data_IF_933509735516
#
_entry.id   IF_933509735516
#
_cell.length_a   1.000
_cell.length_b   1.000
_cell.length_c   1.000
_cell.angle_alpha   90.00
_cell.angle_beta   90.00
_cell.angle_gamma   90.00
#
_symmetry.space_group_name_H-M   'P 1'
#
loop_
_entity.id
_entity.type
_entity.pdbx_description
1 polymer ?
#
# COMPACT_ATOMS: atom_id res chain seq x y z
N UNK A 1 5.33 -6.74 -10.67
CA UNK A 1 4.93 -7.26 -11.36
C UNK A 1 4.29 -6.06 -12.92
N UNK A 2 4.12 -4.75 -12.47
CA UNK A 2 4.22 -3.97 -13.75
C UNK A 2 5.44 -4.00 -14.14
N UNK A 3 6.21 -3.90 -14.44
CA UNK A 3 7.68 -4.62 -15.47
C UNK A 3 7.24 -5.62 -15.96
N UNK A 4 6.98 -6.74 -15.69
CA UNK A 4 6.63 -8.04 -16.03
C UNK A 4 5.91 -8.24 -17.16
N UNK A 5 4.53 -7.75 -17.10
CA UNK A 5 3.45 -7.86 -17.62
C UNK A 5 4.14 -6.87 -18.94
N UNK A 6 4.16 -5.56 -18.36
CA UNK A 6 4.97 -4.83 -19.80
C UNK A 6 5.82 -5.46 -20.80
N UNK A 7 6.79 -6.27 -20.17
CA UNK A 7 7.61 -6.97 -21.23
C UNK A 7 6.66 -7.85 -21.93
N UNK A 8 5.82 -9.13 -21.08
CA UNK A 8 5.32 -10.14 -22.20
C UNK A 8 4.51 -9.12 -23.07
N UNK A 9 3.85 -7.99 -22.86
CA UNK A 9 3.03 -7.13 -23.41
C UNK A 9 3.79 -6.99 -25.02
N UNK A 10 5.46 -7.03 -25.01
CA UNK A 10 5.93 -6.53 -26.03
C UNK A 10 6.72 -7.93 -26.75
N UNK A 11 6.73 -9.17 -25.95
CA UNK A 11 7.18 -9.82 -26.74
C UNK A 11 6.44 -10.43 -27.87
N UNK A 12 6.78 -11.48 -28.90
CA UNK A 12 6.12 -11.73 -30.12
C UNK A 12 5.30 -12.40 -29.70
N UNK A 13 3.61 -12.20 -30.03
CA UNK A 13 2.57 -13.07 -29.71
C UNK A 13 2.81 -14.65 -30.38
N UNK A 14 2.17 -15.53 -29.61
CA UNK A 14 2.17 -17.05 -30.47
C UNK A 14 0.86 -16.82 -30.67
N UNK A 15 0.81 -17.33 -32.55
CA UNK A 15 -0.66 -16.84 -33.12
C UNK A 15 -1.33 -18.64 -32.54
N UNK A 16 -0.71 -19.28 -32.56
CA UNK A 16 -1.70 -21.01 -32.14
C UNK A 16 -1.99 -21.11 -30.43
N UNK A 17 -2.01 -20.16 -29.56
CA UNK A 17 -1.94 -20.44 -28.37
C UNK A 17 -3.16 -19.20 -27.75
N UNK A 18 -3.37 -18.29 -28.39
CA UNK A 18 -4.53 -17.72 -28.09
C UNK A 18 -4.81 -16.12 -28.87
N UNK A 19 -5.50 -15.19 -28.40
CA UNK A 19 -6.04 -13.72 -28.47
C UNK A 19 -5.10 -12.81 -27.65
N UNK A 20 -3.53 -12.68 -28.20
CA UNK A 20 -2.59 -11.38 -27.53
C UNK A 20 -3.28 -10.06 -27.45
N UNK A 21 -4.07 -9.55 -28.11
CA UNK A 21 -4.89 -8.49 -28.18
C UNK A 21 -5.33 -8.24 -26.94
N UNK A 22 -6.23 -9.14 -26.16
CA UNK A 22 -6.99 -9.02 -25.28
C UNK A 22 -6.29 -9.49 -23.99
N UNK A 23 -4.78 -9.95 -24.04
CA UNK A 23 -4.07 -10.35 -22.86
C UNK A 23 -3.73 -9.01 -22.60
N UNK A 24 -2.91 -7.98 -23.31
CA UNK A 24 -2.36 -6.43 -23.44
C UNK A 24 -3.20 -5.67 -23.02
N UNK A 25 -4.79 -5.64 -23.63
CA UNK A 25 -5.56 -4.70 -23.20
C UNK A 25 -6.27 -4.80 -21.51
N UNK A 26 -5.50 -6.17 -21.35
CA UNK A 26 -6.39 -6.40 -19.31
C UNK A 26 -5.19 -6.48 -18.57
N UNK A 27 -3.93 -6.73 -18.96
CA UNK A 27 -3.08 -6.75 -17.97
C UNK A 27 -1.92 -6.07 -18.42
N UNK A 28 -2.04 -5.07 -19.51
CA UNK A 28 -0.75 -4.15 -19.54
C UNK A 28 -0.98 -2.87 -18.37
N UNK A 29 0.51 -2.92 -17.99
CA UNK A 29 0.26 -1.73 -16.62
C UNK A 29 -0.41 -0.37 -17.44
N UNK A 30 -1.22 0.11 -16.19
CA UNK A 30 -1.43 1.92 -16.17
C UNK A 30 -0.11 2.58 -15.65
N UNK A 31 0.75 2.94 -16.38
CA UNK A 31 2.09 3.54 -16.02
C UNK A 31 2.10 4.71 -14.93
N UNK A 32 0.53 5.82 -14.94
CA UNK A 32 -0.08 6.53 -14.12
C UNK A 32 0.20 5.81 -12.49
N UNK A 33 -0.61 5.10 -12.35
CA UNK A 33 -0.77 4.11 -11.44
C UNK A 33 0.24 3.51 -10.83
N UNK A 34 1.14 3.01 -11.30
CA UNK A 34 2.59 2.12 -11.16
C UNK A 34 3.36 3.44 -10.34
N UNK A 35 3.41 4.87 -10.98
CA UNK A 35 4.26 5.83 -10.50
C UNK A 35 3.49 6.24 -9.17
N UNK A 36 2.24 6.20 -8.99
CA UNK A 36 1.59 6.87 -7.53
C UNK A 36 1.67 6.09 -6.79
N UNK A 37 2.01 4.75 -6.69
CA UNK A 37 1.97 3.98 -5.78
C UNK A 37 3.56 3.67 -5.57
N UNK A 38 4.32 3.99 -6.49
CA UNK A 38 6.34 3.97 -6.07
C UNK A 38 6.08 5.53 -4.85
N UNK A 39 5.52 6.14 -5.63
CA UNK A 39 5.77 7.80 -4.64
C UNK A 39 5.13 7.84 -3.95
N UNK A 40 3.80 7.25 -3.63
CA UNK A 40 3.28 6.68 -2.38
C UNK A 40 3.60 6.22 -1.26
N UNK A 41 3.84 4.72 -2.12
CA UNK A 41 4.92 3.92 -0.61
C UNK A 41 6.04 4.44 -0.63
N UNK A 42 7.08 5.16 -1.14
CA UNK A 42 8.03 5.74 -0.60
C UNK A 42 7.92 6.90 0.31
N UNK A 43 6.86 7.58 0.20
CA UNK A 43 6.90 8.83 1.19
C UNK A 43 6.65 8.19 2.37
N UNK A 44 5.50 7.07 2.35
CA UNK A 44 4.68 6.91 3.62
C UNK A 44 5.25 5.77 4.64
N UNK A 45 6.43 4.90 3.97
CA UNK A 45 7.12 4.04 4.78
C UNK A 45 8.29 4.80 5.73
N UNK A 46 8.69 5.51 4.64
CA UNK A 46 9.18 6.94 5.71
C UNK A 46 8.79 7.46 6.63
N UNK A 47 7.58 7.80 6.70
CA UNK A 47 6.75 8.49 7.69
C UNK A 47 6.13 7.67 8.97
N UNK A 48 6.27 6.09 8.09
CA UNK A 48 5.87 4.95 9.23
C UNK A 48 7.28 4.49 10.04
N UNK A 49 8.12 4.54 9.25
CA UNK A 49 9.43 4.22 10.12
C UNK A 49 9.79 5.61 11.07
N UNK A 50 9.59 6.73 10.89
CA UNK A 50 9.72 8.14 11.81
C UNK A 50 8.99 8.12 13.19
N UNK A 51 7.26 7.56 12.86
CA UNK A 51 6.28 7.74 13.49
C UNK A 51 6.65 6.35 14.62
N UNK A 52 7.00 5.76 13.95
CA UNK A 52 7.70 4.55 14.82
C UNK A 52 9.03 4.47 15.69
N UNK A 53 9.22 4.94 15.14
CA UNK A 53 11.07 5.24 15.87
C UNK A 53 10.89 6.39 17.14
N UNK A 54 9.79 7.79 16.63
CA UNK A 54 9.63 8.27 18.20
C UNK A 54 8.61 8.02 19.23
N UNK A 55 7.72 6.95 18.85
CA UNK A 55 6.89 6.30 19.39
C UNK A 55 7.69 5.47 20.46
N UNK A 56 8.86 4.94 19.81
CA UNK A 56 9.77 3.78 20.42
C UNK A 56 10.17 4.51 21.46
N UNK A 57 11.09 5.24 20.97
CA UNK A 57 12.12 6.60 21.90
C UNK A 57 11.18 6.74 23.37
N UNK A 58 9.86 7.53 22.87
CA UNK A 58 9.12 7.56 24.08
C UNK A 58 8.33 6.79 25.30
N UNK A 59 8.17 5.87 24.97
CA UNK A 59 7.32 4.71 25.43
C UNK A 59 7.86 3.67 25.80
N UNK A 60 9.35 3.53 25.92
CA UNK A 60 10.08 2.33 25.79
C UNK A 60 9.48 0.76 26.03
N UNK A 61 8.87 0.65 25.01
CA UNK A 61 8.09 -1.28 25.14
C UNK A 61 7.30 -1.20 25.73
N UNK A 62 6.15 -0.31 26.63
CA UNK A 62 5.16 -0.63 26.79
C UNK A 62 3.87 -0.95 26.40
N UNK A 63 3.79 -0.77 25.34
CA UNK A 63 2.80 -0.97 24.33
C UNK A 63 2.99 -1.36 22.78
N UNK A 64 3.10 -2.79 22.46
CA UNK A 64 3.71 -2.53 21.16
C UNK A 64 2.40 -2.38 19.96
N UNK A 65 1.47 -2.70 20.88
CA UNK A 65 0.10 -2.60 19.73
C UNK A 65 -0.19 -0.71 19.23
N UNK A 66 0.13 -0.19 20.60
CA UNK A 66 0.00 1.04 20.51
C UNK A 66 0.28 1.97 18.99
N UNK A 67 2.11 1.64 19.01
CA UNK A 67 2.86 1.97 17.94
C UNK A 67 2.25 1.77 17.07
N UNK A 68 2.22 0.52 16.97
CA UNK A 68 2.04 -0.26 15.20
C UNK A 68 0.31 0.58 14.45
N UNK A 69 -0.17 0.54 15.44
CA UNK A 69 -1.59 1.37 14.90
C UNK A 69 -1.35 2.58 14.54
N UNK A 70 -0.72 3.92 15.58
CA UNK A 70 -0.13 4.61 15.31
C UNK A 70 0.47 4.93 14.23
N UNK A 71 1.67 4.11 13.82
CA UNK A 71 2.51 4.71 12.76
C UNK A 71 1.79 4.43 11.56
N UNK A 72 1.21 3.00 11.21
CA UNK A 72 0.43 2.50 10.32
C UNK A 72 -0.89 3.29 10.54
N UNK A 73 -1.59 3.63 10.79
CA UNK A 73 -2.81 4.89 10.79
C UNK A 73 -2.31 6.50 9.96
N UNK A 74 -1.08 6.84 10.27
CA UNK A 74 -0.55 8.16 9.75
C UNK A 74 0.19 7.86 8.10
N UNK A 75 0.83 6.77 8.48
CA UNK A 75 1.69 6.61 7.49
C UNK A 75 0.18 5.95 5.92
N UNK A 76 -1.00 5.15 6.16
CA UNK A 76 -1.68 4.77 5.37
C UNK A 76 -2.35 6.06 5.16
N UNK A 77 -2.76 7.08 5.57
CA UNK A 77 -3.19 8.06 5.16
C UNK A 77 -3.08 8.92 4.42
N UNK A 78 -1.84 9.28 4.81
CA UNK A 78 -0.56 9.74 3.61
C UNK A 78 -0.65 8.96 2.20
N UNK A 79 -0.40 7.55 2.38
CA UNK A 79 -0.23 7.03 1.54
C UNK A 79 -1.14 7.17 0.02
N UNK A 80 -2.41 6.80 1.01
CA UNK A 80 -3.81 7.28 0.51
C UNK A 80 -3.87 8.59 -0.20
N UNK A 81 -3.48 9.63 0.24
CA UNK A 81 -3.81 11.19 -0.41
C UNK A 81 -3.09 11.21 -1.07
N UNK A 82 -1.70 10.85 -1.60
CA UNK A 82 -0.48 11.13 -2.47
C UNK A 82 -1.08 10.11 -3.28
N UNK A 83 -1.59 8.35 -3.17
CA UNK A 83 -1.77 7.68 -4.15
C UNK A 83 -2.79 7.99 -4.74
N UNK A 84 -3.62 9.02 -4.27
CA UNK A 84 -5.31 9.42 -5.19
C UNK A 84 -4.50 10.97 -5.92
N UNK A 85 -4.19 11.56 -5.44
CA UNK A 85 -4.00 12.98 -5.88
C UNK A 85 -3.23 12.82 -7.49
N UNK A 86 -2.16 11.74 -6.88
CA UNK A 86 -0.88 11.37 -8.14
C UNK A 86 -1.87 10.43 -9.50
N UNK A 87 -3.08 9.49 -8.76
CA UNK A 87 -3.26 8.37 -9.80
C UNK A 87 -4.69 8.56 -10.25
N UNK A 88 -5.27 9.89 -9.52
CA UNK A 88 -6.81 10.25 -10.31
C UNK A 88 -6.97 11.77 -10.48
N UNK A 89 -6.21 12.80 -9.68
CA UNK A 89 -6.36 14.31 -10.48
C UNK A 89 -6.30 14.73 -11.49
N UNK A 90 -7.26 15.42 -12.15
CA UNK A 90 -7.62 15.53 -13.66
C UNK A 90 -8.33 14.76 -14.26
N UNK A 91 -7.98 13.18 -13.90
CA UNK A 91 -8.87 12.21 -15.16
C UNK A 91 -10.43 11.59 -14.15
N UNK A 92 -10.91 12.25 -13.09
CA UNK A 92 -12.26 11.98 -12.54
C UNK A 92 -12.58 13.27 -11.91
N UNK A 93 -13.99 13.64 -11.49
CA UNK A 93 -14.63 14.82 -10.94
C UNK A 93 -14.11 14.45 -9.38
N UNK A 94 -13.51 15.16 -8.87
CA UNK A 94 -13.37 15.61 -7.25
C UNK A 94 -14.13 14.83 -6.79
N UNK A 95 -15.49 15.18 -6.85
CA UNK A 95 -16.17 14.58 -6.08
C UNK A 95 -16.02 13.22 -5.78
N UNK A 96 -15.88 12.26 -6.47
CA UNK A 96 -15.66 11.28 -6.87
C UNK A 96 -13.99 10.69 -6.58
N UNK A 97 -13.53 11.57 -6.58
CA UNK A 97 -11.60 11.31 -6.22
C UNK A 97 -11.88 11.25 -4.39
N UNK A 98 -12.62 12.51 -4.02
CA UNK A 98 -12.66 12.53 -2.39
C UNK A 98 -13.27 11.17 -2.19
N UNK A 99 -14.40 10.77 -2.54
CA UNK A 99 -15.06 9.35 -1.93
C UNK A 99 -14.07 8.17 -2.46
N UNK A 100 -13.48 7.94 -3.27
CA UNK A 100 -12.21 7.10 -3.24
C UNK A 100 -11.41 7.20 -2.24
N UNK A 101 -11.01 8.27 -1.73
CA UNK A 101 -9.89 8.61 -0.95
C UNK A 101 -10.41 8.18 0.60
N UNK A 102 -11.71 8.27 0.87
CA UNK A 102 -12.09 8.65 2.12
C UNK A 102 -12.67 6.43 2.41
N UNK A 103 -12.66 5.95 0.80
CA UNK A 103 -13.28 4.46 0.99
C UNK A 103 -11.98 3.80 1.68
N UNK A 104 -11.01 4.30 1.03
CA UNK A 104 -9.66 3.81 0.49
C UNK A 104 -8.74 3.18 2.35
N UNK A 105 -9.28 4.92 2.96
CA UNK A 105 -8.79 4.88 3.93
C UNK A 105 -9.62 4.37 5.12
N UNK A 106 -11.13 4.21 5.22
CA UNK A 106 -11.83 3.28 6.15
C UNK A 106 -11.22 2.28 5.87
N UNK A 107 -11.54 0.91 4.57
CA UNK A 107 -11.44 -0.32 4.52
C UNK A 107 -9.42 -0.42 4.64
N UNK A 108 -8.81 0.47 5.20
CA UNK A 108 -7.17 0.00 5.06
C UNK A 108 -7.05 0.30 6.75
N UNK A 109 -8.21 1.52 7.23
CA UNK A 109 -8.04 1.24 8.90
C UNK A 109 -8.59 0.07 9.30
N UNK A 110 -9.62 -0.17 8.86
CA UNK A 110 -10.31 -1.97 9.69
C UNK A 110 -9.44 -2.98 9.24
N UNK A 111 -9.31 -3.18 8.12
CA UNK A 111 -8.05 -4.29 8.14
C UNK A 111 -7.40 -3.72 8.91
N UNK A 112 -6.25 -2.66 9.53
CA UNK A 112 -5.56 -2.47 10.63
C UNK A 112 -5.94 -2.51 11.54
N UNK A 113 -6.84 -2.30 12.20
CA UNK A 113 -7.50 -2.52 13.31
C UNK A 113 -7.78 -3.92 13.81
N UNK A 114 -8.30 -4.85 12.63
CA UNK A 114 -8.59 -6.17 12.52
C UNK A 114 -7.10 -7.29 12.43
N UNK A 115 -5.80 -6.38 12.30
CA UNK A 115 -4.43 -7.63 12.07
C UNK A 115 -3.77 -6.79 13.51
N UNK A 116 -4.23 -6.03 13.79
CA UNK A 116 -3.39 -5.71 15.13
C UNK A 116 -3.38 -7.15 16.03
N UNK A 117 -4.58 -7.52 16.60
CA UNK A 117 -4.56 -8.76 17.47
C UNK A 117 -3.53 -10.42 17.19
N UNK A 118 -3.38 -10.10 15.61
CA UNK A 118 -2.22 -10.99 15.03
C UNK A 118 -1.01 -10.93 15.55
N UNK A 119 -0.69 -9.60 16.05
CA UNK A 119 0.60 -9.16 16.50
C UNK A 119 1.12 -10.19 18.06
N UNK A 120 -0.02 -10.33 18.74
CA UNK A 120 0.51 -11.01 20.12
C UNK A 120 0.35 -12.58 19.67
N UNK A 121 -0.03 -13.33 18.08
CA UNK A 121 -0.01 -14.62 18.36
C UNK A 121 1.48 -15.17 17.88
N UNK A 122 2.42 -14.13 17.40
CA UNK A 122 3.81 -14.17 17.25
C UNK A 122 4.74 -14.05 18.86
N UNK A 123 3.99 -13.80 19.66
CA UNK A 123 4.93 -13.29 21.12
C UNK A 123 5.36 -14.35 21.65
N UNK A 124 5.37 -15.95 21.43
CA UNK A 124 6.03 -17.04 21.24
C UNK A 124 7.35 -17.40 21.16
N UNK A 125 7.69 -16.52 20.58
CA UNK A 125 9.35 -16.46 19.99
C UNK A 125 9.96 -16.45 20.69
N UNK A 126 10.20 -15.29 21.70
CA UNK A 126 11.51 -14.55 21.99
C UNK A 126 11.46 -14.94 23.55
N UNK A 127 11.45 -15.89 23.98
CA UNK A 127 11.55 -16.60 25.51
C UNK A 127 12.65 -17.03 25.89
N UNK A 128 13.52 -17.49 24.38
CA UNK A 128 14.23 -18.68 24.59
C UNK A 128 15.76 -17.84 23.76
N UNK A 129 16.05 -16.64 24.86
CA UNK A 129 17.72 -16.14 25.26
C UNK A 129 17.73 -15.48 26.20
N UNK A 130 17.86 -16.51 27.52
CA UNK A 130 18.65 -16.42 28.52
C UNK A 130 19.65 -16.94 28.55
#
# INVERSE_FOLDING_TARGET
>A
MALFFYIIGILPSDLEIGPQNEFTSVLSPIWRLVIASICAEIISEFIDTEIYSIWTKKFKNKMIWGRVISSNTIALIIDSIIFCLIAFYGTIPNSILISILISNIIVKELVTITSVPLIYLTNNITKDKN
#
